data_IF_954212683986
#
_entry.id   IF_954212683986
#
_cell.length_a   1.000
_cell.length_b   1.000
_cell.length_c   1.000
_cell.angle_alpha   90.00
_cell.angle_beta   90.00
_cell.angle_gamma   90.00
#
_symmetry.space_group_name_H-M   'P 1'
#
loop_
_entity.id
_entity.type
_entity.pdbx_description
1 polymer ?
#
# COMPACT_ATOMS: atom_id res chain seq x y z
N UNK A 1 -1.65 17.85 12.00
CA UNK A 1 -2.17 17.19 12.57
C UNK A 1 -0.87 16.97 13.66
N UNK A 2 -0.53 15.48 12.99
CA UNK A 2 0.82 14.78 13.47
C UNK A 2 1.97 15.31 13.67
N UNK A 3 1.91 16.09 12.35
CA UNK A 3 3.61 17.38 12.57
C UNK A 3 3.62 18.04 13.55
N UNK A 4 2.79 18.88 14.47
CA UNK A 4 2.61 19.81 15.30
C UNK A 4 2.45 19.08 16.70
N UNK A 5 2.22 16.89 16.37
CA UNK A 5 2.68 16.48 17.70
C UNK A 5 3.97 16.26 18.04
N UNK A 6 4.50 15.66 16.47
CA UNK A 6 5.88 15.55 16.39
C UNK A 6 7.25 16.56 16.91
N UNK A 7 6.88 17.66 16.81
CA UNK A 7 7.51 18.97 17.33
C UNK A 7 7.53 19.14 18.38
N UNK A 8 6.42 19.12 18.76
CA UNK A 8 5.88 19.54 20.89
C UNK A 8 6.80 18.44 20.99
N UNK A 9 6.92 17.49 20.95
CA UNK A 9 7.41 16.13 21.52
C UNK A 9 9.00 15.70 21.24
N UNK A 10 9.60 16.29 20.16
CA UNK A 10 10.46 15.88 19.66
C UNK A 10 10.56 14.61 18.79
N UNK A 11 9.81 14.23 18.13
CA UNK A 11 9.53 12.99 17.72
C UNK A 11 9.99 12.67 16.28
N UNK A 12 10.36 12.10 15.33
CA UNK A 12 10.69 11.70 14.07
C UNK A 12 9.64 11.27 13.60
N UNK A 13 8.80 10.89 12.46
CA UNK A 13 7.60 10.55 11.59
C UNK A 13 8.43 9.78 10.68
N UNK A 14 8.11 8.39 10.46
CA UNK A 14 8.26 7.99 9.45
C UNK A 14 7.31 7.51 9.02
N UNK A 15 6.73 7.84 7.52
CA UNK A 15 5.47 7.50 6.65
C UNK A 15 5.75 6.03 6.13
N UNK A 16 4.88 5.19 6.28
CA UNK A 16 4.36 3.92 5.97
C UNK A 16 3.71 3.86 4.42
N UNK A 17 4.48 4.60 3.27
CA UNK A 17 4.19 4.84 2.25
C UNK A 17 3.97 3.91 1.23
N UNK A 18 4.35 2.14 2.05
CA UNK A 18 3.78 1.14 0.95
C UNK A 18 3.08 1.23 -0.23
N UNK A 19 1.29 1.95 0.17
CA UNK A 19 0.47 1.66 -0.52
C UNK A 19 0.40 3.09 -1.45
N UNK A 20 1.10 4.16 -0.72
CA UNK A 20 0.81 5.23 -1.13
C UNK A 20 1.86 6.19 -2.44
N UNK A 21 2.06 5.47 -3.41
CA UNK A 21 3.09 5.56 -4.68
C UNK A 21 1.73 5.28 -6.14
N UNK A 22 1.27 6.77 -6.98
CA UNK A 22 1.48 7.64 -6.34
C UNK A 22 0.74 8.04 -5.93
N UNK A 23 0.72 9.57 -4.82
CA UNK A 23 -0.39 9.95 -3.76
C UNK A 23 -0.36 10.91 -3.16
N UNK A 24 -0.46 11.96 -3.12
CA UNK A 24 -0.29 13.55 -2.15
C UNK A 24 -1.64 14.07 -1.11
N UNK A 25 -1.36 14.58 -0.55
CA UNK A 25 -1.65 15.70 0.58
C UNK A 25 -1.29 16.77 0.83
N UNK A 26 -2.37 17.90 0.34
CA UNK A 26 -2.21 19.23 0.87
C UNK A 26 -1.25 19.94 -0.50
N UNK A 27 -1.18 19.19 -1.68
CA UNK A 27 -0.33 19.04 -2.81
C UNK A 27 1.57 18.56 -2.11
N UNK A 28 1.64 17.96 -1.29
CA UNK A 28 3.06 17.00 -1.27
C UNK A 28 2.62 15.79 -1.13
N UNK A 29 3.89 15.18 -2.29
CA UNK A 29 4.32 13.74 -2.20
C UNK A 29 4.20 13.03 -1.24
N UNK A 30 3.27 12.20 -0.69
CA UNK A 30 3.27 10.76 0.33
C UNK A 30 5.26 10.57 0.37
N UNK A 31 6.01 9.92 1.25
CA UNK A 31 7.27 10.38 1.56
C UNK A 31 7.57 11.10 1.47
N UNK A 32 7.18 13.07 1.37
CA UNK A 32 7.59 13.53 1.96
C UNK A 32 7.35 14.88 2.65
N UNK A 33 6.10 13.66 3.21
CA UNK A 33 5.02 14.76 4.70
C UNK A 33 6.17 14.89 5.59
N UNK A 34 6.94 13.33 6.79
CA UNK A 34 7.65 13.30 7.39
C UNK A 34 9.12 13.42 7.26
N UNK A 35 9.82 12.95 8.43
CA UNK A 35 11.30 12.74 8.37
C UNK A 35 11.87 11.80 7.57
N UNK A 36 10.87 10.80 7.02
CA UNK A 36 11.14 9.50 6.17
C UNK A 36 10.00 8.54 5.57
N UNK A 37 10.35 8.77 4.40
CA UNK A 37 9.15 8.03 3.71
C UNK A 37 9.59 6.65 3.19
N UNK A 38 8.77 5.42 3.52
CA UNK A 38 8.84 4.09 3.16
C UNK A 38 8.15 3.40 2.16
N UNK A 39 8.74 3.26 0.88
CA UNK A 39 8.02 2.75 -0.13
C UNK A 39 7.67 1.14 -0.32
N UNK A 40 6.70 0.19 -1.14
CA UNK A 40 7.09 -0.98 -1.38
C UNK A 40 6.98 -1.11 -2.90
N UNK A 41 7.84 -1.76 -3.12
CA UNK A 41 7.80 -2.15 -4.91
C UNK A 41 7.53 -3.96 -4.51
N UNK A 42 7.14 -4.01 -3.88
CA UNK A 42 6.61 -5.23 -3.87
C UNK A 42 5.31 -5.97 -5.30
N UNK A 43 5.75 -7.28 -5.69
CA UNK A 43 4.80 -7.42 -6.95
C UNK A 43 3.13 -7.00 -7.04
N UNK A 44 2.50 -6.75 -5.91
CA UNK A 44 1.11 -6.15 -6.08
C UNK A 44 1.17 -4.62 -6.10
N UNK A 45 2.02 -3.87 -5.96
CA UNK A 45 1.99 -2.81 -5.78
C UNK A 45 1.89 -1.96 -6.74
N UNK A 46 1.20 -1.06 -7.05
CA UNK A 46 1.51 -0.03 -8.53
C UNK A 46 2.61 0.24 -9.17
N UNK A 47 3.57 0.49 -8.41
CA UNK A 47 4.91 0.53 -9.02
C UNK A 47 5.12 -1.21 -8.79
N UNK A 48 5.97 -1.92 -9.47
CA UNK A 48 6.75 -2.92 -8.69
C UNK A 48 7.84 -3.38 -9.34
N UNK A 49 8.55 -4.02 -9.12
CA UNK A 49 10.16 -4.34 -9.43
C UNK A 49 10.01 -5.87 -9.19
N UNK A 50 9.46 -6.52 -8.52
CA UNK A 50 8.52 -8.03 -7.85
C UNK A 50 9.23 -8.12 -6.89
N UNK A 51 10.39 -7.74 -5.44
CA UNK A 51 10.69 -7.39 -4.66
C UNK A 51 11.56 -6.16 -4.30
N UNK A 52 11.60 -5.03 -4.03
CA UNK A 52 11.76 -3.58 -3.79
C UNK A 52 11.26 -3.17 -2.71
N UNK A 53 11.72 -1.55 -2.74
CA UNK A 53 11.54 -0.61 -1.93
C UNK A 53 12.74 0.26 -2.28
N UNK A 54 11.85 1.26 -1.44
CA UNK A 54 12.59 2.39 -1.90
C UNK A 54 12.36 3.48 -0.46
N UNK A 55 13.33 4.42 0.31
CA UNK A 55 12.81 5.51 1.03
C UNK A 55 13.78 6.66 0.61
N UNK A 56 12.83 7.44 1.00
CA UNK A 56 13.04 9.05 0.55
C UNK A 56 13.12 9.71 2.32
N UNK A 57 14.16 10.96 2.13
CA UNK A 57 14.38 11.76 3.59
C UNK A 57 15.06 12.68 2.66
N UNK A 58 14.77 14.01 3.14
CA UNK A 58 16.09 15.27 3.22
C UNK A 58 16.98 15.27 4.27
N UNK A 59 17.05 14.63 4.77
CA UNK A 59 17.86 14.23 6.04
C UNK A 59 19.33 13.44 5.29
N UNK A 60 20.42 14.25 5.13
CA UNK A 60 22.07 13.66 4.79
C UNK A 60 22.07 12.63 5.28
N UNK A 61 22.45 13.10 6.45
CA UNK A 61 23.02 11.73 7.43
C UNK A 61 21.95 10.82 7.62
N UNK A 62 20.74 10.79 7.54
CA UNK A 62 19.38 9.25 7.46
C UNK A 62 19.74 8.71 6.02
N UNK A 63 20.25 9.19 5.12
CA UNK A 63 20.41 8.65 3.65
C UNK A 63 21.26 8.10 3.74
N UNK A 64 22.61 8.75 4.38
CA UNK A 64 24.05 7.91 4.33
C UNK A 64 24.27 6.84 5.13
N UNK A 65 23.40 6.79 6.30
CA UNK A 65 23.20 5.79 6.91
C UNK A 65 22.11 4.37 6.16
N UNK A 66 21.42 4.83 5.54
CA UNK A 66 20.30 4.04 4.77
C UNK A 66 21.53 3.27 3.85
N UNK A 67 22.21 4.15 2.79
CA UNK A 67 22.78 3.78 1.96
C UNK A 67 24.23 2.35 2.75
N UNK A 68 24.68 2.95 3.24
CA UNK A 68 25.82 1.89 4.37
C UNK A 68 25.10 0.91 4.95
N UNK A 69 23.58 1.00 5.48
CA UNK A 69 23.15 0.03 6.03
C UNK A 69 22.13 -0.90 5.22
N UNK A 70 22.10 -0.30 4.07
CA UNK A 70 21.73 -1.68 3.25
C UNK A 70 22.27 -2.50 2.41
N UNK A 71 23.93 -2.41 2.70
CA UNK A 71 24.79 -3.01 2.10
C UNK A 71 25.68 -3.14 3.05
N UNK A 72 25.34 -4.32 4.05
CA UNK A 72 26.34 -5.18 4.83
C UNK A 72 26.82 -3.94 5.92
N UNK A 73 26.58 -2.68 6.20
CA UNK A 73 27.51 -1.56 6.86
C UNK A 73 28.32 -1.37 6.15
N UNK A 74 29.10 -1.67 5.22
CA UNK A 74 29.92 -1.12 4.52
C UNK A 74 30.34 0.37 4.02
N UNK A 75 31.61 0.94 4.48
CA UNK A 75 31.23 2.49 4.73
C UNK A 75 31.54 3.07 3.43
N UNK A 76 31.44 2.10 2.25
CA UNK A 76 31.86 2.68 0.77
C UNK A 76 31.03 1.81 -0.25
N UNK A 77 30.21 2.50 -1.00
CA UNK A 77 29.77 2.16 -1.98
C UNK A 77 30.66 1.35 -3.39
N UNK A 78 30.12 0.73 -4.06
CA UNK A 78 30.80 -0.17 -5.01
C UNK A 78 31.22 0.88 -6.27
N UNK A 79 30.90 2.29 -6.44
CA UNK A 79 31.01 2.98 -7.39
C UNK A 79 32.47 4.25 -7.04
N UNK A 80 32.54 4.47 -5.59
CA UNK A 80 33.43 4.93 -4.95
C UNK A 80 34.67 4.75 -5.10
N UNK A 81 34.15 3.01 -5.04
CA UNK A 81 35.54 2.64 -4.89
C UNK A 81 36.74 2.73 -6.45
N UNK A 82 36.32 2.55 -7.42
CA UNK A 82 36.63 3.07 -8.63
C UNK A 82 37.48 4.62 -8.70
N UNK A 83 36.82 5.60 -7.77
CA UNK A 83 36.72 7.27 -8.59
C UNK A 83 38.10 7.26 -7.34
N UNK A 84 38.36 6.57 -6.36
CA UNK A 84 39.07 7.33 -5.00
C UNK A 84 40.55 6.92 -5.08
N UNK A 85 41.45 7.51 -4.76
CA UNK A 85 42.70 7.36 -4.26
C UNK A 85 43.15 6.09 -3.57
N UNK A 86 42.07 5.49 -3.05
CA UNK A 86 42.30 4.37 -2.39
C UNK A 86 42.50 2.91 -2.97
N UNK A 87 42.90 1.78 -2.73
CA UNK A 87 42.85 0.62 -3.52
C UNK A 87 41.29 0.51 -3.60
N UNK A 88 41.22 0.12 -4.65
CA UNK A 88 39.77 -0.09 -5.03
C UNK A 88 38.58 -1.12 -4.34
N UNK A 89 40.20 -2.03 -3.47
CA UNK A 89 39.57 -2.97 -2.90
C UNK A 89 39.42 -2.86 -1.69
N UNK A 90 39.44 -1.85 -0.91
CA UNK A 90 39.56 -1.37 0.48
C UNK A 90 38.67 -1.17 0.76
N UNK A 91 37.46 -1.63 1.82
CA UNK A 91 36.28 -1.19 2.29
C UNK A 91 36.57 -1.71 3.73
N UNK A 92 35.42 -0.90 4.96
CA UNK A 92 35.16 -1.55 6.15
C UNK A 92 33.85 -1.35 6.03
N UNK A 93 33.78 -2.52 7.25
CA UNK A 93 32.40 -2.73 7.56
C UNK A 93 32.01 -1.93 9.26
N UNK A 94 31.49 -1.10 8.85
CA UNK A 94 31.32 -0.14 10.10
C UNK A 94 30.01 0.17 10.86
N UNK A 95 28.99 -0.99 10.93
CA UNK A 95 27.88 -1.31 11.40
C UNK A 95 27.43 -2.57 10.82
N UNK A 96 26.77 -3.16 11.59
CA UNK A 96 25.60 -4.58 11.78
C UNK A 96 24.58 -4.24 10.48
N UNK A 97 25.17 -4.35 9.29
CA UNK A 97 24.39 -3.88 8.36
C UNK A 97 23.21 -4.84 7.77
N UNK A 98 22.54 -4.88 6.45
CA UNK A 98 21.84 -5.32 6.77
C UNK A 98 21.78 -5.95 4.79
N UNK A 99 21.62 -7.02 3.94
CA UNK A 99 22.03 -7.12 2.72
C UNK A 99 20.64 -6.80 1.83
N UNK A 100 20.11 -5.32 1.76
CA UNK A 100 18.69 -5.31 1.26
C UNK A 100 19.00 -4.30 -0.04
N UNK A 101 20.00 -3.92 -0.87
CA UNK A 101 20.08 -3.30 -2.07
C UNK A 101 19.39 -3.73 -3.07
N UNK A 102 18.91 -3.13 -3.75
CA UNK A 102 18.24 -3.46 -5.00
C UNK A 102 19.35 -3.79 -5.88
N UNK A 103 19.05 -5.22 -6.93
CA UNK A 103 19.37 -5.42 -7.93
C UNK A 103 19.20 -4.15 -9.03
N UNK A 104 19.86 -3.92 -10.16
CA UNK A 104 20.03 -3.18 -11.33
C UNK A 104 19.17 -3.66 -12.39
N UNK A 105 19.34 -4.97 -12.59
CA UNK A 105 17.95 -5.32 -13.10
C UNK A 105 16.21 -4.44 -12.35
N UNK A 106 16.44 -4.99 -11.36
CA UNK A 106 15.06 -4.43 -10.17
C UNK A 106 15.02 -2.62 -10.71
N UNK A 107 16.17 -2.32 -10.52
CA UNK A 107 15.95 -0.98 -10.54
C UNK A 107 15.60 -0.45 -12.27
N UNK A 108 16.00 -1.08 -12.75
CA UNK A 108 16.26 -0.53 -14.34
C UNK A 108 14.17 -0.65 -14.49
N UNK A 109 13.67 -1.62 -14.55
CA UNK A 109 12.35 -1.96 -14.34
C UNK A 109 11.19 -0.86 -13.47
N UNK A 110 12.25 -0.61 -12.34
CA UNK A 110 11.72 0.56 -11.40
C UNK A 110 11.43 1.92 -11.98
N UNK A 111 12.86 2.01 -12.56
CA UNK A 111 12.91 3.47 -13.44
C UNK A 111 11.85 3.59 -14.78
N UNK A 112 11.74 2.82 -15.61
CA UNK A 112 10.72 2.65 -16.49
C UNK A 112 9.13 2.71 -15.73
N UNK A 113 8.72 2.03 -14.84
CA UNK A 113 7.42 1.72 -14.35
C UNK A 113 6.96 3.72 -13.54
N UNK A 114 8.44 4.11 -12.90
CA UNK A 114 7.92 5.41 -12.46
C UNK A 114 7.62 6.48 -13.09
N UNK A 115 7.98 6.15 -14.57
CA UNK A 115 7.90 7.27 -15.51
C UNK A 115 6.73 7.61 -15.86
N UNK A 116 6.23 6.26 -15.43
CA UNK A 116 4.87 5.71 -16.05
C UNK A 116 3.63 6.08 -14.98
N UNK A 117 4.22 6.16 -13.60
CA UNK A 117 3.60 6.61 -12.67
C UNK A 117 2.04 7.20 -12.69
N UNK A 118 2.05 8.53 -13.06
CA UNK A 118 0.77 9.25 -13.84
C UNK A 118 -0.31 8.28 -14.18
N UNK A 119 0.40 7.36 -15.53
CA UNK A 119 -1.01 7.02 -15.97
C UNK A 119 -1.25 5.81 -15.59
N UNK A 120 -0.49 5.14 -14.91
CA UNK A 120 -0.82 4.14 -14.21
C UNK A 120 -2.11 4.34 -12.71
N UNK A 121 -1.64 5.29 -12.06
CA UNK A 121 -2.63 6.25 -11.28
C UNK A 121 -4.00 6.64 -12.26
N UNK A 122 -3.85 7.38 -12.88
CA UNK A 122 -5.40 7.97 -13.74
C UNK A 122 -6.20 6.59 -13.97
N UNK A 123 -5.39 5.62 -14.70
CA UNK A 123 -6.57 4.71 -14.91
C UNK A 123 -6.96 3.58 -13.47
N UNK A 124 -6.44 3.68 -12.21
CA UNK A 124 -6.94 3.49 -11.09
C UNK A 124 -7.92 4.47 -10.67
N UNK A 125 -7.81 5.66 -10.89
CA UNK A 125 -8.69 6.40 -10.58
C UNK A 125 -10.21 6.44 -11.50
N UNK A 126 -9.59 6.27 -12.56
CA UNK A 126 -10.96 6.43 -13.44
C UNK A 126 -11.85 5.04 -13.28
N UNK A 127 -11.10 3.50 -12.23
CA UNK A 127 -11.65 2.58 -12.36
C UNK A 127 -12.42 3.10 -11.24
N UNK A 128 -11.92 3.64 -10.19
CA UNK A 128 -12.70 3.92 -8.99
C UNK A 128 -13.59 5.02 -8.74
N UNK A 129 -13.25 5.85 -9.85
CA UNK A 129 -14.29 7.09 -9.72
C UNK A 129 -15.85 5.99 -10.57
N UNK A 130 -15.83 5.08 -11.67
CA UNK A 130 -16.94 4.40 -11.90
C UNK A 130 -17.35 3.22 -11.30
N UNK A 131 -16.45 2.56 -10.21
CA UNK A 131 -17.09 1.82 -9.22
C UNK A 131 -17.88 2.73 -8.21
N UNK A 132 -17.56 3.98 -7.80
CA UNK A 132 -18.29 4.70 -6.85
C UNK A 132 -19.96 5.47 -7.43
N UNK A 133 -19.55 5.91 -9.03
CA UNK A 133 -20.57 5.38 -9.49
C UNK A 133 -22.03 4.63 -9.36
N UNK A 134 -21.32 3.40 -9.93
CA UNK A 134 -22.25 2.19 -9.60
C UNK A 134 -22.45 1.36 -9.02
N UNK A 135 -21.97 1.63 -7.20
CA UNK A 135 -22.65 1.39 -6.28
C UNK A 135 -22.88 2.33 -5.15
N UNK A 136 -22.90 3.88 -5.54
CA UNK A 136 -24.36 4.74 -4.97
C UNK A 136 -25.13 4.17 -4.84
N UNK A 137 -25.74 5.05 -3.68
CA UNK A 137 -27.12 3.95 -2.87
C UNK A 137 -27.37 2.65 -2.60
N UNK A 138 -25.88 1.46 -3.41
CA UNK A 138 -25.97 -0.08 -2.71
C UNK A 138 -26.12 0.05 -0.96
N UNK A 139 -26.45 -1.11 -0.58
CA UNK A 139 -26.16 -1.36 1.25
C UNK A 139 -24.64 -1.85 1.07
N UNK A 140 -23.67 -0.61 0.83
CA UNK A 140 -22.69 -0.85 1.28
C UNK A 140 -21.40 0.25 1.68
N UNK A 141 -20.81 0.70 2.00
CA UNK A 141 -19.91 1.99 2.35
C UNK A 141 -18.76 1.61 1.88
N UNK A 142 -18.87 2.93 0.73
CA UNK A 142 -17.72 3.25 0.12
C UNK A 142 -16.31 3.59 0.20
N UNK A 143 -15.20 3.23 -0.03
CA UNK A 143 -13.84 3.75 0.31
C UNK A 143 -14.22 5.31 0.31
N UNK A 144 -13.64 6.13 1.15
CA UNK A 144 -13.28 8.08 1.23
C UNK A 144 -12.96 8.26 0.31
N UNK A 145 -13.53 9.30 -0.42
CA UNK A 145 -12.76 10.26 -1.30
C UNK A 145 -11.58 11.04 -1.02
N UNK A 146 -10.81 11.23 -1.79
CA UNK A 146 -9.82 12.02 -1.52
C UNK A 146 -10.61 13.51 -1.30
N UNK A 147 -9.96 14.23 -0.45
CA UNK A 147 -9.88 15.67 -0.31
C UNK A 147 -9.87 16.52 -1.61
N UNK A 148 -10.79 17.49 -1.87
CA UNK A 148 -10.88 18.38 -3.27
C UNK A 148 -8.69 19.11 -3.10
N UNK A 149 -8.04 18.75 -4.46
CA UNK A 149 -6.94 18.90 -4.53
C UNK A 149 -5.80 17.77 -3.62
N UNK A 150 -5.87 16.74 -3.33
CA UNK A 150 -5.67 15.55 -3.10
C UNK A 150 -5.41 14.30 -3.86
N UNK A 151 -4.32 13.33 -4.00
CA UNK A 151 -4.74 12.46 -4.93
C UNK A 151 -4.52 11.16 -4.22
N UNK A 152 -5.20 10.13 -4.40
CA UNK A 152 -5.30 8.69 -4.04
C UNK A 152 -4.52 7.91 -4.33
N UNK A 153 -3.83 6.99 -4.33
CA UNK A 153 -3.00 6.12 -5.19
C UNK A 153 -3.96 5.09 -6.38
N UNK A 154 -5.28 4.69 -5.04
CA UNK A 154 -6.10 3.43 -5.37
C UNK A 154 -5.30 2.14 -5.26
N UNK A 155 -4.68 2.20 -4.31
CA UNK A 155 -3.91 0.52 -4.42
C UNK A 155 -4.98 -0.85 -4.18
N UNK A 156 -5.57 -0.20 -3.44
CA UNK A 156 -7.00 -1.24 -3.19
C UNK A 156 -8.11 -0.35 -3.16
N UNK A 157 -9.41 -1.01 -3.44
CA UNK A 157 -10.64 -0.52 -3.68
C UNK A 157 -11.27 -1.34 -2.23
N UNK A 158 -11.52 -1.06 -1.40
CA UNK A 158 -12.34 -1.66 -0.32
C UNK A 158 -14.05 -1.17 -0.01
N UNK A 159 -14.75 -2.06 -0.27
CA UNK A 159 -15.89 -2.06 0.63
C UNK A 159 -16.48 -2.34 1.84
N UNK A 160 -17.49 -1.44 2.14
CA UNK A 160 -18.33 -2.27 3.18
C UNK A 160 -19.47 -3.20 3.50
N UNK A 161 -19.54 -3.86 3.83
CA UNK A 161 -21.40 -4.50 3.43
C UNK A 161 -22.05 -3.84 5.00
N UNK A 162 -23.01 -3.38 4.53
CA UNK A 162 -24.13 -2.87 5.38
C UNK A 162 -25.35 -3.96 5.68
N UNK A 163 -25.50 -3.90 7.10
CA UNK A 163 -27.07 -4.49 7.05
C UNK A 163 -26.56 -5.85 7.07
N UNK A 164 -25.91 -6.94 6.68
CA UNK A 164 -25.45 -8.25 5.84
C UNK A 164 -25.06 -8.77 6.97
N UNK A 165 -25.44 -9.27 8.26
CA UNK A 165 -24.44 -9.71 9.76
C UNK A 165 -24.13 -10.84 8.84
N UNK A 166 -22.86 -11.31 9.15
CA UNK A 166 -21.43 -11.46 8.93
C UNK A 166 -21.39 -12.49 7.29
N UNK A 167 -22.29 -12.16 6.45
CA UNK A 167 -21.79 -13.39 5.12
C UNK A 167 -21.40 -12.94 4.52
N UNK A 168 -19.85 -11.87 4.59
CA UNK A 168 -18.43 -11.21 4.04
C UNK A 168 -17.98 -12.49 2.70
N UNK A 169 -17.99 -14.06 3.59
CA UNK A 169 -17.34 -14.99 2.69
C UNK A 169 -18.22 -15.62 2.13
N UNK A 170 -19.36 -15.21 1.97
CA UNK A 170 -20.47 -16.13 1.14
C UNK A 170 -20.41 -15.12 0.34
N UNK A 171 -20.50 -13.45 0.19
CA UNK A 171 -20.22 -12.67 -0.89
C UNK A 171 -18.93 -12.91 -1.79
N UNK A 172 -18.10 -13.32 -0.81
CA UNK A 172 -16.70 -13.42 -1.65
C UNK A 172 -16.68 -14.21 -2.43
N UNK A 173 -17.66 -15.56 -2.18
CA UNK A 173 -17.65 -16.69 -3.02
C UNK A 173 -18.68 -16.68 -4.11
N UNK A 174 -19.90 -15.82 -3.76
CA UNK A 174 -20.61 -15.63 -4.45
C UNK A 174 -20.25 -14.60 -5.64
N UNK A 175 -19.12 -14.00 -5.24
CA UNK A 175 -18.29 -13.02 -6.41
C UNK A 175 -17.15 -13.68 -7.26
N UNK A 176 -16.65 -15.02 -6.42
CA UNK A 176 -16.28 -15.80 -7.41
C UNK A 176 -16.41 -16.80 -8.42
N UNK A 177 -17.69 -17.09 -8.14
CA UNK A 177 -18.84 -18.13 -9.14
C UNK A 177 -18.99 -17.19 -10.26
N UNK A 178 -18.53 -16.26 -10.01
CA UNK A 178 -19.08 -14.98 -11.17
C UNK A 178 -17.88 -14.93 -12.03
N UNK A 179 -16.34 -15.49 -11.64
CA UNK A 179 -15.37 -15.12 -12.25
C UNK A 179 -14.75 -13.94 -11.77
N UNK A 180 -15.34 -13.13 -10.59
CA UNK A 180 -14.76 -12.02 -9.98
C UNK A 180 -13.68 -12.30 -8.84
N UNK A 181 -12.47 -12.19 -8.81
CA UNK A 181 -11.93 -12.55 -7.45
C UNK A 181 -11.44 -11.25 -6.24
N UNK A 182 -12.39 -11.55 -5.59
CA UNK A 182 -12.16 -10.55 -4.27
C UNK A 182 -11.23 -11.13 -3.21
N UNK A 183 -10.98 -10.03 -2.13
CA UNK A 183 -9.52 -10.66 -1.26
C UNK A 183 -10.59 -9.80 -0.02
N UNK A 184 -9.66 -9.89 1.11
CA UNK A 184 -9.46 -9.40 2.19
C UNK A 184 -8.37 -8.45 2.99
N UNK A 185 -7.82 -7.35 2.79
CA UNK A 185 -7.01 -6.43 3.33
C UNK A 185 -7.09 -5.65 4.51
N UNK A 186 -6.80 -6.30 5.74
CA UNK A 186 -6.26 -7.62 6.19
C UNK A 186 -7.05 -8.39 7.80
N UNK A 187 -6.43 -9.36 7.94
CA UNK A 187 -7.06 -9.93 9.20
C UNK A 187 -6.03 -9.34 10.21
N UNK A 188 -7.23 -8.26 11.21
CA UNK A 188 -6.20 -8.16 12.13
C UNK A 188 -5.51 -8.50 12.85
N UNK A 189 -4.15 -7.59 13.46
CA UNK A 189 -2.71 -8.38 14.09
C UNK A 189 -3.67 -9.42 15.58
N UNK A 190 -4.51 -8.58 16.02
CA UNK A 190 -5.02 -8.76 16.97
C UNK A 190 -5.57 -10.08 17.78
N UNK A 191 -6.39 -11.02 16.35
CA UNK A 191 -7.14 -11.82 16.02
C UNK A 191 -6.23 -12.76 15.24
N UNK A 192 -4.94 -12.39 14.82
CA UNK A 192 -3.57 -13.32 14.38
C UNK A 192 -3.01 -14.22 15.20
N UNK A 193 -2.62 -16.03 15.21
CA UNK A 193 -2.49 -16.61 16.48
C UNK A 193 -1.69 -16.36 17.13
N UNK A 194 -0.19 -15.87 16.65
CA UNK A 194 0.73 -15.37 17.41
C UNK A 194 0.56 -14.22 18.05
N UNK A 195 0.20 -13.13 17.65
CA UNK A 195 0.04 -12.01 18.41
C UNK A 195 -1.23 -12.35 19.81
N UNK A 196 -2.00 -12.90 19.06
CA UNK A 196 -3.20 -13.06 19.94
C UNK A 196 -2.79 -13.90 21.00
N UNK A 197 -1.82 -15.15 21.27
CA UNK A 197 -1.70 -15.70 22.07
C UNK A 197 -0.54 -15.06 22.91
N UNK A 198 0.27 -14.40 22.51
CA UNK A 198 1.65 -13.59 23.11
C UNK A 198 0.88 -12.93 24.14
N UNK A 199 0.20 -11.71 23.55
CA UNK A 199 -0.38 -10.73 24.24
C UNK A 199 -2.01 -11.00 24.99
N UNK A 200 -2.66 -12.02 24.70
CA UNK A 200 -3.90 -12.34 25.48
C UNK A 200 -4.80 -11.81 24.70
N UNK A 201 -5.00 -11.40 23.28
CA UNK A 201 -6.12 -10.10 23.04
C UNK A 201 -6.97 -10.78 22.18
N UNK A 202 -8.40 -10.61 22.35
CA UNK A 202 -9.69 -11.19 21.79
C UNK A 202 -9.84 -10.06 20.95
N UNK A 203 -10.54 -10.26 20.26
CA UNK A 203 -11.50 -9.51 19.12
C UNK A 203 -12.14 -7.75 19.70
N UNK A 204 -13.02 -8.41 20.76
CA UNK A 204 -13.20 -7.08 21.63
C UNK A 204 -12.39 -5.84 22.25
N UNK A 205 -10.61 -6.23 22.33
CA UNK A 205 -10.15 -5.18 22.72
C UNK A 205 -9.78 -4.34 21.58
N UNK A 206 -10.49 -4.69 20.51
CA UNK A 206 -10.10 -4.00 19.12
C UNK A 206 -11.30 -3.92 18.26
N UNK A 207 -12.84 -3.61 18.81
CA UNK A 207 -13.85 -3.44 18.01
C UNK A 207 -14.04 -2.79 17.17
N UNK A 208 -13.84 -1.55 16.44
CA UNK A 208 -13.85 -1.02 16.02
C UNK A 208 -13.31 -1.79 14.25
N UNK A 209 -11.88 -1.74 14.89
CA UNK A 209 -10.64 -2.94 13.77
C UNK A 209 -11.55 -4.23 13.22
N UNK A 210 -12.01 -4.75 14.32
CA UNK A 210 -12.44 -6.35 14.07
C UNK A 210 -13.93 -5.86 13.61
N UNK A 211 -14.95 -4.78 13.57
CA UNK A 211 -15.83 -4.70 13.22
C UNK A 211 -15.82 -4.37 11.46
N UNK A 212 -14.47 -3.44 11.23
CA UNK A 212 -14.37 -2.88 9.73
C UNK A 212 -13.57 -4.79 8.83
N UNK A 213 -13.09 -5.05 9.66
CA UNK A 213 -12.87 -6.53 9.40
C UNK A 213 -13.85 -7.77 8.58
N UNK A 214 -14.86 -7.84 9.48
CA UNK A 214 -15.66 -8.52 9.38
C UNK A 214 -16.54 -7.99 8.15
N UNK A 215 -16.48 -6.74 7.72
CA UNK A 215 -17.22 -6.09 6.47
C UNK A 215 -16.80 -5.63 5.29
N UNK A 216 -15.44 -6.08 5.52
CA UNK A 216 -14.68 -5.00 4.19
C UNK A 216 -14.54 -6.48 3.28
N UNK A 217 -14.45 -5.68 2.05
CA UNK A 217 -13.88 -6.61 0.77
C UNK A 217 -13.22 -5.56 -0.18
N UNK A 218 -12.30 -6.49 -0.60
CA UNK A 218 -11.49 -5.61 -1.82
C UNK A 218 -11.78 -6.10 -3.13
N UNK A 219 -12.36 -5.01 -4.03
CA UNK A 219 -12.18 -5.62 -5.36
C UNK A 219 -11.37 -5.37 -6.42
N UNK A 220 -11.57 -5.71 -7.34
CA UNK A 220 -9.93 -5.83 -8.31
C UNK A 220 -9.65 -4.37 -8.64
N UNK A 221 -8.83 -4.06 -8.53
CA UNK A 221 -8.36 -2.89 -9.31
C UNK A 221 -6.53 -3.07 -9.52
N UNK A 222 -6.39 -3.02 -10.66
CA UNK A 222 -5.33 -2.97 -11.33
C UNK A 222 -5.28 -2.26 -13.24
N UNK A 223 -4.33 -1.76 -13.24
CA UNK A 223 -4.14 -0.81 -14.90
C UNK A 223 -4.33 -1.71 -15.56
N UNK A 224 -4.10 -2.55 -16.20
CA UNK A 224 -4.60 -3.77 -16.93
C UNK A 224 -6.06 -4.19 -16.95
N UNK A 225 -7.25 -4.02 -16.36
CA UNK A 225 -8.44 -3.83 -16.48
C UNK A 225 -8.94 -3.34 -17.83
N UNK A 226 -9.59 -3.65 -18.42
CA UNK A 226 -9.97 -3.23 -19.83
C UNK A 226 -11.48 -2.74 -18.80
N UNK A 227 -12.39 -1.94 -19.97
CA UNK A 227 -13.56 -1.02 -19.16
C UNK A 227 -14.52 -2.75 -18.91
N UNK A 228 -14.75 -3.65 -20.23
CA UNK A 228 -15.39 -4.84 -19.41
C UNK A 228 -15.25 -5.62 -18.52
N UNK A 229 -14.14 -5.49 -18.36
CA UNK A 229 -13.73 -6.37 -16.74
C UNK A 229 -14.35 -5.10 -15.77
N UNK A 230 -14.23 -3.95 -15.47
CA UNK A 230 -14.71 -3.33 -14.72
C UNK A 230 -15.95 -3.28 -14.65
N UNK A 231 -16.97 -2.89 -15.87
CA UNK A 231 -18.50 -3.19 -16.15
C UNK A 231 -18.91 -4.77 -15.52
N UNK A 232 -18.26 -5.84 -15.86
CA UNK A 232 -18.21 -7.20 -14.88
C UNK A 232 -18.21 -7.11 -13.40
N UNK A 233 -17.25 -6.66 -13.04
CA UNK A 233 -16.75 -6.19 -11.71
C UNK A 233 -18.21 -5.46 -10.88
N UNK A 234 -18.36 -4.36 -11.32
CA UNK A 234 -20.03 -3.75 -11.12
C UNK A 234 -21.05 -4.32 -10.98
N UNK A 235 -21.62 -5.25 -11.85
CA UNK A 235 -22.54 -5.67 -12.20
C UNK A 235 -22.52 -6.86 -11.51
N UNK A 236 -21.77 -7.78 -11.04
CA UNK A 236 -21.81 -8.50 -10.55
C UNK A 236 -21.99 -8.49 -8.77
N UNK A 237 -21.02 -7.74 -8.40
CA UNK A 237 -21.25 -6.91 -7.12
C UNK A 237 -22.64 -6.55 -7.02
N UNK A 238 -23.55 -5.43 -8.02
CA UNK A 238 -25.11 -5.92 -8.11
C UNK A 238 -25.84 -6.59 -7.72
N UNK A 239 -25.62 -7.05 -8.51
CA UNK A 239 -26.16 -9.19 -8.49
C UNK A 239 -26.06 -9.85 -7.26
N UNK A 240 -25.26 -9.97 -7.08
CA UNK A 240 -25.02 -10.82 -5.98
C UNK A 240 -25.39 -9.88 -4.10
N UNK A 241 -25.14 -8.44 -4.02
CA UNK A 241 -26.28 -7.78 -3.26
C UNK A 241 -27.69 -8.35 -3.29
N UNK A 242 -28.44 -7.80 -4.52
CA UNK A 242 -29.90 -7.85 -4.68
C UNK A 242 -29.94 -9.28 -4.41
N UNK A 243 -28.85 -10.50 -4.11
CA UNK A 243 -29.86 -11.69 -4.09
C UNK A 243 -29.43 -12.10 -3.11
N UNK A 244 -28.91 -11.36 -1.76
CA UNK A 244 -28.77 -11.39 -0.59
C UNK A 244 -29.94 -10.81 0.27
N UNK A 245 -30.63 -9.83 -0.52
CA UNK A 245 -31.45 -8.50 0.07
C UNK A 245 -33.18 -9.72 0.44
N UNK A 246 -33.05 -10.51 -1.11
CA UNK A 246 -34.21 -11.66 -1.25
C UNK A 246 -34.72 -12.87 -0.09
N UNK A 247 -33.06 -12.91 0.96
CA UNK A 247 -33.16 -14.31 1.43
C UNK A 247 -32.85 -13.62 3.11
#
# INVERSE_FOLDING_TARGET
ALGGLAEKYDLKVIEDAAHALPCSYKGRAAGSLGDVGAFSFYATKTLCTGEGGMVTTDDDAIAERIRTMRLHGISRDVFDRYQSEKPSWYYEVVAPGFKYNMPDTAAAMGIEQLSRAKLLRERRQSIADYYNSQFSGLPIDLPPAAATGDEHAWHLYVIRLQGINPRRDEFIQALADRGVGASVHFIPLHVQPYWRERYQLKPDDFPVAYDVYRRCVSLPIYTKMSDADVERVADSVKLVLASFEQN
#
